data_IF_336423638213
#
_entry.id   IF_336423638213
#
_cell.length_a   1.000
_cell.length_b   1.000
_cell.length_c   1.000
_cell.angle_alpha   90.00
_cell.angle_beta   90.00
_cell.angle_gamma   90.00
#
_symmetry.space_group_name_H-M   'P 1'
#
loop_
_entity.id
_entity.type
_entity.pdbx_description
1 polymer ?
#
# COMPACT_ATOMS: atom_id res chain seq x y z
N UNK A 1 0.76 -63.94 19.79
CA UNK A 1 -0.89 -63.34 19.67
C UNK A 1 -0.84 -61.94 19.83
N UNK A 2 -0.59 -61.59 20.96
CA UNK A 2 -0.77 -60.29 21.64
C UNK A 2 0.50 -59.16 20.88
N UNK A 3 0.93 -59.24 20.16
CA UNK A 3 1.72 -58.26 19.23
C UNK A 3 1.25 -58.16 18.04
N UNK A 4 0.64 -58.89 17.16
CA UNK A 4 0.15 -58.59 16.15
C UNK A 4 -1.08 -57.94 16.21
N UNK A 5 -2.02 -58.07 17.58
CA UNK A 5 -3.10 -57.25 17.53
C UNK A 5 -2.86 -55.82 18.16
N UNK A 6 -1.45 -55.65 18.62
CA UNK A 6 -1.12 -54.11 18.50
C UNK A 6 -0.61 -53.56 17.36
N UNK A 7 -0.37 -54.07 17.00
CA UNK A 7 -0.05 -54.02 15.33
C UNK A 7 -0.80 -53.31 14.29
N UNK A 8 -2.03 -54.56 14.37
CA UNK A 8 -3.17 -54.07 14.02
C UNK A 8 -4.14 -52.77 14.95
N UNK A 9 -4.23 -52.55 15.88
CA UNK A 9 -5.14 -51.56 16.23
C UNK A 9 -4.46 -50.20 16.08
N UNK A 10 -2.56 -49.86 15.99
CA UNK A 10 -1.84 -48.74 15.98
C UNK A 10 -2.06 -48.69 14.41
N UNK A 11 -2.41 -49.58 13.25
CA UNK A 11 -2.50 -49.40 12.14
C UNK A 11 -4.12 -49.10 11.71
N UNK A 12 -4.74 -49.51 12.51
CA UNK A 12 -6.34 -48.98 12.54
C UNK A 12 -6.38 -47.61 12.80
N UNK A 13 -5.50 -47.17 13.74
CA UNK A 13 -6.07 -45.73 14.26
C UNK A 13 -4.93 -44.76 13.59
N UNK A 14 -3.82 -44.77 12.91
CA UNK A 14 -3.48 -44.24 11.83
C UNK A 14 -4.36 -43.92 10.84
N UNK A 15 -5.03 -44.71 10.15
CA UNK A 15 -5.95 -44.87 8.71
C UNK A 15 -7.26 -44.21 9.35
N UNK A 16 -7.25 -44.12 10.38
CA UNK A 16 -8.81 -43.28 10.43
C UNK A 16 -8.40 -42.26 11.00
N UNK A 17 -7.13 -41.56 11.43
CA UNK A 17 -6.66 -40.08 11.52
C UNK A 17 -6.50 -39.03 10.96
N UNK A 18 -6.14 -39.45 9.29
CA UNK A 18 -5.71 -39.09 8.14
C UNK A 18 -7.02 -38.40 7.40
N UNK A 19 -8.11 -38.19 7.31
CA UNK A 19 -9.11 -38.12 6.49
C UNK A 19 -9.47 -37.24 7.22
N UNK A 20 -9.62 -37.22 8.70
CA UNK A 20 -10.20 -36.31 9.49
C UNK A 20 -9.60 -34.74 9.06
N UNK A 21 -8.07 -34.99 9.10
CA UNK A 21 -6.96 -33.62 9.55
C UNK A 21 -7.43 -33.11 8.13
N UNK A 22 -7.26 -33.83 7.05
CA UNK A 22 -7.79 -33.34 5.60
C UNK A 22 -8.28 -32.74 4.97
N UNK A 23 -10.09 -33.28 5.86
CA UNK A 23 -11.05 -32.40 5.66
C UNK A 23 -11.00 -31.34 6.04
N UNK A 24 -10.76 -31.53 7.43
CA UNK A 24 -10.93 -29.72 8.07
C UNK A 24 -10.37 -28.74 7.54
N UNK A 25 -8.48 -29.17 7.13
CA UNK A 25 -7.97 -27.90 6.72
C UNK A 25 -8.75 -27.39 5.16
N UNK A 26 -9.13 -28.57 4.31
CA UNK A 26 -9.67 -28.34 2.83
C UNK A 26 -11.25 -27.54 2.96
N UNK A 27 -11.94 -27.72 4.11
CA UNK A 27 -13.22 -27.06 4.69
C UNK A 27 -12.42 -25.45 5.09
N UNK A 28 -11.70 -25.65 6.40
CA UNK A 28 -11.49 -24.22 6.41
C UNK A 28 -10.75 -23.24 5.29
N UNK A 29 -9.92 -23.78 4.45
CA UNK A 29 -9.55 -23.22 2.88
C UNK A 29 -10.89 -22.88 2.38
N UNK A 30 -11.69 -23.47 2.01
CA UNK A 30 -13.14 -22.94 1.10
C UNK A 30 -13.36 -22.15 1.52
N UNK A 31 -14.12 -21.91 3.32
CA UNK A 31 -14.45 -20.73 3.60
C UNK A 31 -13.82 -19.63 4.05
N UNK A 32 -12.41 -19.78 3.76
CA UNK A 32 -11.58 -18.32 4.11
C UNK A 32 -11.63 -17.81 2.39
N UNK A 33 -11.57 -18.62 1.59
CA UNK A 33 -11.71 -18.29 0.22
C UNK A 33 -13.15 -17.54 0.08
N UNK A 34 -14.31 -17.94 0.46
CA UNK A 34 -15.34 -17.60 0.19
C UNK A 34 -16.45 -16.00 0.83
N UNK A 35 -15.11 -16.16 1.91
CA UNK A 35 -15.26 -14.57 2.64
C UNK A 35 -14.39 -13.79 2.35
N UNK A 36 -13.22 -13.89 1.16
CA UNK A 36 -12.75 -12.78 0.90
C UNK A 36 -13.91 -12.87 -0.79
N UNK A 37 -14.39 -14.03 -1.34
CA UNK A 37 -14.89 -13.73 -2.68
C UNK A 37 -16.02 -12.64 -2.15
N UNK A 38 -17.07 -12.56 -1.32
CA UNK A 38 -17.71 -12.01 -0.18
C UNK A 38 -17.42 -10.08 -0.32
N UNK A 39 -16.35 -10.37 0.07
CA UNK A 39 -15.68 -9.20 0.17
C UNK A 39 -15.42 -8.16 -0.58
N UNK A 40 -14.59 -9.02 -1.67
CA UNK A 40 -14.41 -8.44 -3.24
C UNK A 40 -15.61 -8.25 -3.91
N UNK A 41 -16.93 -8.73 -3.62
CA UNK A 41 -18.11 -8.48 -3.80
C UNK A 41 -18.53 -6.89 -3.29
N UNK A 42 -18.28 -6.82 -2.34
CA UNK A 42 -18.90 -5.04 -2.24
C UNK A 42 -18.60 -4.24 -2.77
N UNK A 43 -19.22 -3.58 -3.83
CA UNK A 43 -18.28 -2.55 -4.76
C UNK A 43 -18.08 -1.37 -3.62
N UNK A 44 -16.93 -0.67 -3.26
CA UNK A 44 -16.46 0.01 -2.45
C UNK A 44 -15.30 1.40 -3.48
N UNK A 45 -15.70 1.21 -4.93
CA UNK A 45 -15.10 2.07 -6.07
C UNK A 45 -14.98 3.43 -5.77
N UNK A 46 -14.33 4.09 -6.34
CA UNK A 46 -14.15 5.49 -5.84
C UNK A 46 -15.18 6.10 -7.10
N UNK A 47 -15.94 6.90 -7.22
CA UNK A 47 -16.12 8.09 -6.43
C UNK A 47 -17.45 7.73 -5.36
N UNK A 48 -17.75 6.50 -5.35
CA UNK A 48 -19.09 6.44 -4.54
C UNK A 48 -19.11 5.13 -4.25
N UNK A 49 -18.40 4.50 -3.19
CA UNK A 49 -18.07 3.61 -2.53
C UNK A 49 -19.17 3.04 -1.11
N UNK A 50 -19.46 1.65 -1.63
CA UNK A 50 -20.30 1.28 -0.27
C UNK A 50 -19.36 1.00 1.12
N UNK A 51 -19.19 1.92 1.71
CA UNK A 51 -18.87 2.06 2.67
C UNK A 51 -18.95 1.44 4.03
N UNK A 52 -20.64 1.74 4.15
CA UNK A 52 -20.99 1.15 5.46
C UNK A 52 -21.39 -0.11 5.00
N UNK A 53 -21.69 -0.60 3.96
CA UNK A 53 -21.87 -2.18 3.54
C UNK A 53 -20.21 -2.72 4.11
N UNK A 54 -19.63 -2.30 3.48
CA UNK A 54 -17.99 -3.24 3.78
C UNK A 54 -17.59 -2.86 5.29
N UNK A 55 -17.98 -1.70 6.23
CA UNK A 55 -18.09 -1.73 7.71
C UNK A 55 -18.54 -3.00 8.74
N UNK A 56 -19.81 -2.75 7.72
CA UNK A 56 -20.73 -4.07 8.55
C UNK A 56 -20.35 -5.45 8.42
N UNK A 57 -20.19 -5.64 6.82
CA UNK A 57 -19.34 -6.86 6.39
C UNK A 57 -17.77 -7.21 7.82
N UNK A 58 -17.14 -6.06 7.79
CA UNK A 58 -15.94 -6.65 8.53
C UNK A 58 -16.25 -6.63 10.40
N UNK A 59 -17.21 -6.01 10.98
CA UNK A 59 -17.82 -6.28 11.70
C UNK A 59 -18.92 -7.51 12.09
N UNK A 60 -19.34 -7.99 11.29
CA UNK A 60 -19.39 -9.20 11.31
C UNK A 60 -18.73 -10.47 11.46
N UNK A 61 -17.52 -10.17 10.83
CA UNK A 61 -16.04 -10.73 10.46
C UNK A 61 -15.79 -11.24 12.25
N UNK A 62 -15.28 -9.53 12.88
CA UNK A 62 -15.07 -9.18 13.95
C UNK A 62 -15.82 -10.02 15.05
N UNK A 63 -16.89 -9.94 15.01
CA UNK A 63 -18.02 -10.86 15.65
C UNK A 63 -18.18 -12.10 15.80
N UNK A 64 -17.76 -12.99 15.05
CA UNK A 64 -17.06 -14.50 14.66
C UNK A 64 -16.17 -14.58 15.23
N UNK A 65 -15.34 -13.81 15.13
CA UNK A 65 -13.86 -14.00 15.79
C UNK A 65 -13.77 -13.73 17.21
N UNK A 66 -15.24 -12.77 18.10
CA UNK A 66 -15.06 -12.13 19.45
C UNK A 66 -13.83 -11.04 19.59
N UNK A 67 -13.53 -10.28 18.45
CA UNK A 67 -13.04 -8.81 18.67
C UNK A 67 -14.09 -8.08 19.53
N UNK A 68 -13.00 -6.88 19.86
CA UNK A 68 -13.88 -5.85 20.34
C UNK A 68 -13.51 -4.95 18.80
N UNK A 69 -14.70 -4.32 18.40
CA UNK A 69 -14.91 -3.85 17.29
C UNK A 69 -15.59 -2.35 17.82
N UNK A 70 -14.94 -1.02 16.86
CA UNK A 70 -15.54 0.17 17.18
C UNK A 70 -15.17 1.02 15.82
N UNK A 71 -16.41 1.79 15.14
CA UNK A 71 -16.69 2.66 13.94
C UNK A 71 -16.43 4.22 14.59
N UNK A 72 -15.53 4.41 13.78
CA UNK A 72 -15.06 5.85 14.07
C UNK A 72 -15.41 6.78 12.60
N UNK A 73 -16.04 7.74 12.73
CA UNK A 73 -16.61 8.43 11.70
C UNK A 73 -15.64 10.01 11.78
N UNK A 74 -14.56 10.00 11.13
CA UNK A 74 -13.97 11.37 11.23
C UNK A 74 -14.89 12.23 10.47
N UNK A 75 -14.99 11.89 9.19
CA UNK A 75 -15.76 12.17 8.07
C UNK A 75 -17.24 11.68 8.24
N UNK A 76 -18.62 12.31 8.32
CA UNK A 76 -19.39 11.53 7.97
C UNK A 76 -19.69 10.93 6.40
N UNK A 77 -19.95 9.55 6.70
CA UNK A 77 -20.03 8.37 5.78
C UNK A 77 -18.85 7.84 5.28
N UNK A 78 -17.88 7.96 5.86
CA UNK A 78 -16.57 7.20 5.74
C UNK A 78 -15.92 6.63 7.17
N UNK A 79 -16.80 5.73 7.14
CA UNK A 79 -15.97 4.91 8.50
C UNK A 79 -15.46 4.37 8.88
N UNK A 80 -14.06 4.55 9.28
CA UNK A 80 -12.87 3.41 10.00
C UNK A 80 -13.30 2.23 10.98
N UNK A 81 -13.29 1.47 10.24
CA UNK A 81 -13.44 0.32 11.35
C UNK A 81 -12.06 -0.26 12.27
N UNK A 82 -12.34 0.34 13.68
CA UNK A 82 -11.08 -0.37 14.58
C UNK A 82 -11.32 -1.54 15.29
N UNK A 83 -10.84 -2.93 15.17
CA UNK A 83 -11.21 -3.90 15.91
C UNK A 83 -9.66 -3.78 16.67
N UNK A 84 -9.96 -4.68 17.54
CA UNK A 84 -9.14 -5.07 18.61
C UNK A 84 -8.72 -6.65 19.15
N UNK A 85 -7.98 -7.44 19.42
CA UNK A 85 -7.74 -8.38 19.63
C UNK A 85 -6.51 -8.21 21.17
N UNK A 86 -7.49 -8.16 22.30
CA UNK A 86 -6.36 -7.65 23.15
C UNK A 86 -5.44 -8.73 23.61
N UNK A 87 -4.04 -7.95 24.03
CA UNK A 87 -3.09 -8.74 24.61
C UNK A 87 -3.33 -8.91 26.28
N UNK A 88 -2.18 -10.10 26.61
CA UNK A 88 -2.07 -10.29 28.27
C UNK A 88 -1.20 -9.84 28.87
N UNK A 89 -0.77 -8.56 28.17
CA UNK A 89 0.49 -7.77 28.98
C UNK A 89 -0.06 -6.04 27.96
N UNK A 90 -1.53 -5.20 28.58
CA UNK A 90 -1.88 -4.30 27.57
C UNK A 90 -1.30 -3.18 27.91
N UNK A 91 -0.34 -3.16 29.12
CA UNK A 91 1.14 -1.97 29.03
C UNK A 91 1.94 -1.98 28.00
N UNK A 92 2.01 -2.92 26.72
CA UNK A 92 3.08 -2.84 25.76
C UNK A 92 2.81 -2.26 24.91
N UNK A 93 3.43 -1.32 24.52
CA UNK A 93 3.13 -1.17 22.75
C UNK A 93 2.61 -2.33 21.47
N UNK A 94 1.24 -1.52 21.45
CA UNK A 94 0.48 -2.41 20.68
C UNK A 94 1.00 -2.67 19.11
N UNK A 95 0.46 -3.34 18.27
CA UNK A 95 0.70 -3.47 16.80
C UNK A 95 -0.70 -3.29 15.69
N UNK A 96 -0.29 -2.71 15.07
CA UNK A 96 -1.90 -2.73 13.81
C UNK A 96 -1.47 -3.19 12.46
N UNK A 97 -2.17 -3.55 12.02
CA UNK A 97 -2.36 -3.67 11.20
C UNK A 97 -3.47 -3.20 10.11
N UNK A 98 -2.87 -2.65 9.21
CA UNK A 98 -3.81 -1.71 8.16
C UNK A 98 -4.45 -1.87 7.22
N UNK A 99 -5.40 -1.22 6.44
CA UNK A 99 -5.83 -1.79 5.62
C UNK A 99 -7.02 -0.64 4.78
N UNK A 100 -7.10 -0.11 3.40
CA UNK A 100 -8.01 0.22 3.24
C UNK A 100 -9.17 -0.01 2.55
N UNK A 101 -10.11 0.20 2.80
CA UNK A 101 -11.34 -0.59 2.01
C UNK A 101 -12.08 -0.20 1.05
N UNK A 102 -11.63 1.24 0.34
CA UNK A 102 -12.12 1.54 -0.95
C UNK A 102 -10.96 1.00 -1.95
N UNK A 103 -11.23 1.28 -3.37
CA UNK A 103 -10.73 0.99 -4.42
C UNK A 103 -11.09 1.56 -5.79
N UNK A 104 -9.82 1.91 -6.66
CA UNK A 104 -9.87 2.42 -7.75
C UNK A 104 -11.47 2.23 -8.64
N UNK A 105 -11.73 2.91 -9.42
CA UNK A 105 -12.56 3.05 -10.42
C UNK A 105 -12.45 1.80 -11.39
N UNK A 106 -13.50 0.86 -11.94
CA UNK A 106 -13.01 0.02 -12.96
C UNK A 106 -13.70 0.49 -14.06
N UNK A 107 -13.14 0.16 -15.36
CA UNK A 107 -14.36 -0.02 -16.96
C UNK A 107 -14.47 -1.14 -17.05
N UNK A 108 -15.73 -1.47 -16.52
CA UNK A 108 -16.03 -2.40 -16.40
C UNK A 108 -16.26 -3.43 -17.97
N UNK A 109 -16.32 -2.66 -19.03
CA UNK A 109 -16.41 -3.15 -20.66
C UNK A 109 -14.82 -4.00 -21.06
N UNK A 110 -14.09 -3.03 -20.23
CA UNK A 110 -12.82 -3.83 -20.45
C UNK A 110 -12.24 -5.01 -19.31
N UNK A 111 -13.39 -5.74 -19.12
CA UNK A 111 -12.74 -6.58 -17.93
C UNK A 111 -13.56 -7.80 -18.76
N UNK A 112 -12.85 -8.86 -18.76
CA UNK A 112 -13.30 -10.09 -18.59
C UNK A 112 -14.49 -11.08 -17.67
N UNK A 113 -14.16 -10.86 -17.03
CA UNK A 113 -15.20 -11.03 -16.31
C UNK A 113 -15.89 -9.72 -14.87
N UNK A 114 -16.49 -9.33 -14.51
CA UNK A 114 -17.56 -8.15 -13.65
C UNK A 114 -16.31 -7.93 -12.23
N UNK A 115 -15.96 -6.65 -12.59
CA UNK A 115 -15.11 -6.61 -11.38
C UNK A 115 -15.27 -6.56 -9.80
N UNK A 116 -16.37 -6.63 -9.86
CA UNK A 116 -17.37 -6.98 -8.39
C UNK A 116 -18.08 -8.13 -7.87
N UNK A 117 -17.82 -9.44 -9.34
CA UNK A 117 -18.34 -10.88 -8.88
C UNK A 117 -17.05 -11.71 -8.43
N UNK A 118 -16.03 -11.15 -8.09
CA UNK A 118 -15.11 -12.11 -7.17
C UNK A 118 -15.15 -13.87 -8.21
N UNK A 119 -15.10 -13.57 -9.66
CA UNK A 119 -14.96 -15.00 -10.36
C UNK A 119 -13.61 -15.78 -9.88
N UNK A 120 -13.85 -16.86 -9.15
CA UNK A 120 -12.42 -17.87 -9.26
C UNK A 120 -12.99 -18.66 -10.78
N UNK A 121 -11.72 -18.68 -11.41
CA UNK A 121 -11.94 -19.67 -12.77
C UNK A 121 -11.00 -20.88 -12.32
N UNK A 122 -11.20 -21.86 -13.29
CA UNK A 122 -10.79 -23.36 -13.21
C UNK A 122 -9.14 -23.32 -12.91
N UNK A 123 -8.29 -22.27 -13.14
CA UNK A 123 -7.16 -22.09 -12.69
C UNK A 123 -6.76 -21.68 -11.35
N UNK A 124 -7.97 -21.08 -10.73
CA UNK A 124 -7.63 -21.00 -9.20
C UNK A 124 -7.49 -19.29 -9.16
N UNK A 125 -7.72 -18.47 -9.86
CA UNK A 125 -7.68 -17.44 -10.13
C UNK A 125 -8.90 -16.58 -9.59
N UNK A 126 -8.50 -15.65 -8.54
CA UNK A 126 -10.07 -14.98 -8.39
C UNK A 126 -9.75 -13.17 -8.77
N UNK A 127 -10.87 -13.24 -9.81
CA UNK A 127 -11.03 -11.99 -10.23
C UNK A 127 -11.84 -11.02 -9.92
N UNK A 128 -11.09 -9.55 -9.17
CA UNK A 128 -11.79 -8.78 -8.76
C UNK A 128 -11.04 -7.59 -8.45
N UNK A 129 -11.39 -6.05 -8.70
CA UNK A 129 -11.10 -4.91 -8.20
C UNK A 129 -11.17 -5.41 -6.62
N UNK A 130 -9.29 -4.43 -6.29
CA UNK A 130 -9.32 -5.26 -4.67
C UNK A 130 -8.89 -6.64 -4.36
N UNK A 131 -8.71 -7.39 -5.33
CA UNK A 131 -8.09 -8.78 -4.76
C UNK A 131 -6.74 -8.75 -4.75
N UNK A 132 -6.06 -7.68 -5.56
CA UNK A 132 -4.47 -7.18 -5.13
C UNK A 132 -4.28 -6.00 -3.94
N UNK A 133 -5.26 -4.79 -4.32
CA UNK A 133 -5.31 -3.78 -3.78
C UNK A 133 -6.57 -3.25 -2.97
N UNK A 134 -6.53 -3.37 -1.81
CA UNK A 134 -5.57 -4.31 -0.21
C UNK A 134 -6.75 -5.32 -0.02
N UNK A 135 -7.83 -5.21 -0.30
CA UNK A 135 -9.17 -6.20 -0.28
C UNK A 135 -8.22 -7.63 0.87
N UNK A 136 -7.56 -8.21 -0.49
CA UNK A 136 -6.63 -9.26 0.51
C UNK A 136 -5.92 -9.41 1.50
N UNK A 137 -5.08 -8.64 1.50
CA UNK A 137 -4.31 -8.42 2.75
C UNK A 137 -5.64 -7.63 4.02
N UNK A 138 -6.43 -7.36 4.58
CA UNK A 138 -7.39 -6.84 4.86
C UNK A 138 -8.28 -8.01 5.27
N UNK A 139 -8.35 -9.44 4.29
CA UNK A 139 -8.96 -10.72 4.50
C UNK A 139 -7.80 -11.57 5.57
N UNK A 140 -6.55 -11.92 4.93
CA UNK A 140 -5.44 -12.33 5.38
C UNK A 140 -5.32 -12.08 6.73
N UNK A 141 -5.35 -10.68 6.89
CA UNK A 141 -5.34 -10.24 8.69
C UNK A 141 -6.51 -10.95 9.16
N UNK A 142 -7.60 -11.26 8.92
CA UNK A 142 -8.87 -11.16 9.64
C UNK A 142 -8.64 -13.15 9.78
N UNK A 143 -8.10 -13.93 8.28
CA UNK A 143 -8.27 -15.29 8.44
C UNK A 143 -6.64 -15.93 9.50
N UNK A 144 -6.05 -15.02 9.63
CA UNK A 144 -4.64 -15.18 10.08
C UNK A 144 -4.87 -15.11 11.21
N UNK A 145 -5.82 -14.33 12.32
CA UNK A 145 -6.14 -13.96 13.44
C UNK A 145 -7.49 -15.10 13.95
N UNK A 146 -8.05 -15.92 13.06
CA UNK A 146 -8.77 -16.73 12.85
C UNK A 146 -8.11 -18.12 13.24
N UNK A 147 -7.54 -18.19 12.82
CA UNK A 147 -6.17 -19.47 12.57
C UNK A 147 -5.22 -19.82 13.82
N UNK A 148 -5.07 -17.96 14.55
CA UNK A 148 -4.43 -18.17 15.22
C UNK A 148 -5.40 -18.44 16.94
N UNK A 149 -6.52 -17.91 16.54
CA UNK A 149 -7.44 -18.19 18.11
C UNK A 149 -7.86 -19.50 17.90
N UNK A 150 -8.07 -20.29 16.62
CA UNK A 150 -8.37 -21.70 16.79
C UNK A 150 -7.37 -22.51 17.11
N UNK A 151 -5.95 -22.14 17.01
CA UNK A 151 -4.59 -22.90 17.48
C UNK A 151 -4.90 -22.32 19.49
N UNK A 152 -5.84 -21.57 20.20
CA UNK A 152 -5.70 -21.09 21.47
C UNK A 152 -4.23 -20.18 21.42
N UNK A 153 -3.90 -19.52 20.62
CA UNK A 153 -2.93 -18.58 20.75
C UNK A 153 -3.40 -17.34 21.56
N UNK A 154 -2.88 -16.39 22.14
CA UNK A 154 -3.17 -15.63 23.08
C UNK A 154 -2.30 -14.42 22.98
N UNK A 155 -2.37 -13.68 22.35
CA UNK A 155 -1.15 -12.19 22.51
C UNK A 155 -0.99 -11.77 23.47
N UNK A 156 0.74 -11.82 23.53
CA UNK A 156 1.22 -10.33 24.64
C UNK A 156 0.49 -8.96 24.49
N UNK A 157 0.96 -8.76 23.64
CA UNK A 157 0.66 -7.06 23.01
C UNK A 157 -0.68 -7.28 22.67
N UNK A 158 -1.37 -6.09 22.37
CA UNK A 158 -2.90 -5.87 21.76
C UNK A 158 -2.55 -5.70 20.44
N UNK A 159 -3.37 -6.91 19.62
CA UNK A 159 -3.24 -6.46 17.96
C UNK A 159 -4.23 -5.61 17.37
N UNK A 160 -4.42 -4.82 17.09
CA UNK A 160 -5.30 -3.59 16.25
C UNK A 160 -5.45 -4.10 14.54
N UNK A 161 -6.45 -3.83 14.10
CA UNK A 161 -7.03 -4.25 12.74
C UNK A 161 -7.48 -2.75 12.55
N UNK A 162 -6.97 -1.65 11.86
CA UNK A 162 -7.66 -0.66 11.32
C UNK A 162 -8.29 -1.09 9.65
N UNK A 163 -9.17 -0.30 9.48
CA UNK A 163 -10.05 -0.61 7.70
C UNK A 163 -10.45 0.92 7.60
N UNK A 164 -9.50 1.55 6.89
CA UNK A 164 -9.64 2.64 6.83
C UNK A 164 -9.95 3.37 5.20
N UNK A 165 -11.04 4.40 5.06
CA UNK A 165 -12.20 4.79 4.04
C UNK A 165 -10.56 5.49 3.29
N UNK A 166 -11.13 6.13 1.87
CA UNK A 166 -10.63 7.04 0.99
C UNK A 166 -8.65 7.24 0.81
N UNK A 167 -7.93 6.06 1.05
CA UNK A 167 -6.60 5.71 0.50
C UNK A 167 -6.59 6.00 -1.20
N UNK A 168 -7.38 5.63 -1.68
CA UNK A 168 -7.15 5.74 -3.31
C UNK A 168 -6.87 7.21 -3.82
N UNK A 169 -7.53 7.98 -2.87
CA UNK A 169 -8.03 9.86 -3.04
C UNK A 169 -7.09 10.47 -2.04
N UNK A 170 -6.41 9.55 -1.73
CA UNK A 170 -5.09 10.30 -0.43
C UNK A 170 -5.15 10.16 0.83
N UNK A 171 -5.80 9.58 1.41
CA UNK A 171 -6.64 8.70 2.73
C UNK A 171 -6.89 10.14 3.78
N UNK A 172 -6.80 11.14 3.22
CA UNK A 172 -7.24 12.92 3.65
C UNK A 172 -8.35 12.59 5.26
N UNK A 173 -9.43 11.74 4.74
CA UNK A 173 -10.03 11.62 5.64
C UNK A 173 -10.27 10.50 6.88
N UNK A 174 -9.50 9.54 6.15
CA UNK A 174 -9.23 8.40 7.11
C UNK A 174 -8.00 8.34 7.63
N UNK A 175 -7.09 7.77 6.93
CA UNK A 175 -6.18 7.71 7.16
C UNK A 175 -4.99 8.77 8.36
N UNK A 176 -5.28 9.79 7.82
CA UNK A 176 -4.53 11.26 8.26
C UNK A 176 -5.20 11.37 8.97
N UNK A 177 -6.80 11.45 9.11
CA UNK A 177 -7.13 12.10 10.49
C UNK A 177 -6.89 10.78 12.01
N UNK A 178 -7.01 9.51 11.51
CA UNK A 178 -6.83 8.74 12.35
C UNK A 178 -5.17 9.13 13.00
N UNK A 179 -4.35 8.87 12.19
CA UNK A 179 -2.77 9.23 12.62
C UNK A 179 -3.22 10.02 13.41
N UNK A 180 -3.91 11.11 13.43
CA UNK A 180 -3.49 12.84 14.20
C UNK A 180 -4.26 12.52 15.04
N UNK A 181 -5.13 11.41 15.28
CA UNK A 181 -6.21 11.46 16.45
C UNK A 181 -5.96 11.16 17.82
N UNK A 182 -6.57 11.87 19.06
CA UNK A 182 -6.18 11.10 20.40
C UNK A 182 -6.98 9.99 20.29
N UNK A 183 -7.51 8.59 19.67
CA UNK A 183 -7.95 7.62 19.70
C UNK A 183 -7.05 6.46 19.41
N UNK A 184 -5.91 6.78 18.23
CA UNK A 184 -4.52 6.41 17.72
C UNK A 184 -3.74 6.80 18.94
N UNK A 185 -3.30 8.08 19.80
CA UNK A 185 -2.57 7.77 20.47
C UNK A 185 -3.09 6.68 21.77
N UNK A 186 -4.21 6.91 21.97
CA UNK A 186 -4.14 5.78 23.18
C UNK A 186 -3.95 4.30 22.65
N UNK A 187 -3.76 3.88 21.13
CA UNK A 187 -3.73 2.52 20.65
C UNK A 187 -2.04 2.34 21.09
N UNK A 188 -0.96 3.21 21.61
CA UNK A 188 0.20 2.79 21.88
C UNK A 188 0.76 2.09 20.74
N UNK A 189 1.01 2.56 19.73
CA UNK A 189 1.24 1.41 18.28
C UNK A 189 2.99 1.58 18.42
N UNK A 190 3.52 0.53 18.21
CA UNK A 190 4.31 0.23 18.27
C UNK A 190 5.31 0.23 16.61
N UNK A 191 4.14 -0.52 15.93
CA UNK A 191 4.92 -1.10 14.48
C UNK A 191 3.09 -0.77 13.75
N UNK A 192 3.52 -0.47 12.55
CA UNK A 192 2.20 -0.55 11.73
C UNK A 192 2.62 -1.94 10.28
N UNK A 193 1.85 -2.80 10.25
CA UNK A 193 1.85 -2.85 8.89
C UNK A 193 1.20 -2.68 7.91
N UNK A 194 1.03 -1.94 6.96
CA UNK A 194 0.26 -1.77 5.51
C UNK A 194 0.30 -2.36 4.45
N UNK A 195 -0.06 -1.98 3.18
CA UNK A 195 0.23 -2.44 1.90
C UNK A 195 1.77 -2.78 1.78
N UNK A 196 1.69 -3.45 0.69
CA UNK A 196 2.47 -3.49 -0.28
C UNK A 196 2.24 -4.21 -2.11
N UNK A 197 3.10 -4.43 -2.83
CA UNK A 197 3.27 -4.66 -3.84
C UNK A 197 3.11 -6.28 -4.37
N UNK A 198 2.60 -7.10 -4.83
CA UNK A 198 2.46 -8.28 -5.59
C UNK A 198 4.22 -8.53 -6.19
N UNK A 199 4.43 -9.77 -6.51
CA UNK A 199 5.45 -10.22 -6.55
C UNK A 199 5.45 -11.37 -7.54
N UNK A 200 6.17 -11.19 -9.48
CA UNK A 200 6.20 -11.76 -10.41
C UNK A 200 7.29 -12.98 -9.76
N UNK A 201 7.99 -12.76 -8.97
CA UNK A 201 8.89 -13.95 -8.89
C UNK A 201 8.58 -14.51 -7.30
N UNK A 202 9.43 -15.46 -6.91
CA UNK A 202 8.92 -16.09 -5.74
C UNK A 202 9.19 -15.39 -4.06
N UNK A 203 9.71 -14.27 -4.36
CA UNK A 203 10.10 -13.29 -3.03
C UNK A 203 9.38 -12.16 -2.94
N UNK A 204 8.64 -11.90 -1.54
CA UNK A 204 7.20 -10.99 -1.28
C UNK A 204 8.49 -9.65 -1.09
N UNK A 205 8.23 -8.28 -1.63
CA UNK A 205 8.77 -7.19 -1.60
C UNK A 205 8.38 -6.76 -0.36
N UNK A 206 8.87 -6.08 0.79
CA UNK A 206 9.08 -5.73 1.92
C UNK A 206 9.36 -3.71 1.18
N UNK A 207 8.63 -3.37 1.60
CA UNK A 207 8.52 -1.41 1.22
C UNK A 207 8.85 -1.09 2.77
N UNK A 208 9.96 -0.19 2.68
CA UNK A 208 10.04 0.54 4.23
C UNK A 208 9.70 2.27 4.06
N UNK A 209 9.73 2.57 2.75
CA UNK A 209 9.55 3.73 2.44
C UNK A 209 8.61 3.76 1.47
N UNK A 210 8.07 5.37 0.71
CA UNK A 210 7.51 5.60 -0.58
C UNK A 210 8.03 6.54 -1.15
N UNK A 211 7.59 6.87 -2.41
CA UNK A 211 7.84 8.03 -3.23
C UNK A 211 6.30 9.03 -2.40
N UNK A 212 6.77 10.27 -2.33
CA UNK A 212 6.19 11.75 -2.00
C UNK A 212 5.37 12.28 -3.17
N UNK A 213 4.29 12.43 -3.54
CA UNK A 213 4.03 13.34 -4.82
C UNK A 213 4.24 15.06 -5.01
N UNK A 214 4.13 15.42 -5.97
CA UNK A 214 4.66 16.62 -6.23
C UNK A 214 3.51 16.61 -7.64
N UNK A 215 2.64 17.58 -7.37
CA UNK A 215 1.63 17.99 -8.59
C UNK A 215 2.44 19.10 -9.06
N UNK A 216 2.89 19.31 -10.33
CA UNK A 216 3.82 20.16 -10.45
C UNK A 216 3.00 21.35 -11.94
N UNK A 217 2.76 22.45 -11.87
CA UNK A 217 1.71 23.21 -13.02
C UNK A 217 3.24 24.58 -13.40
N UNK A 218 3.63 24.32 -14.65
CA UNK A 218 4.39 25.32 -15.19
C UNK A 218 3.72 25.83 -16.08
N UNK A 219 3.51 27.39 -16.11
CA UNK A 219 3.18 28.64 -16.79
C UNK A 219 3.98 29.23 -17.48
N UNK A 220 3.82 29.24 -18.89
CA UNK A 220 4.67 30.49 -19.66
C UNK A 220 3.76 31.21 -20.45
N UNK A 221 4.04 32.78 -20.13
CA UNK A 221 3.56 33.99 -20.75
C UNK A 221 4.54 34.39 -21.91
N UNK A 222 4.39 34.93 -23.09
CA UNK A 222 4.37 35.37 -24.12
C UNK A 222 4.01 36.63 -24.68
N UNK A 223 4.61 37.35 -26.10
CA UNK A 223 3.81 38.20 -27.01
C UNK A 223 2.97 37.68 -27.62
N UNK A 224 1.47 37.54 -27.29
CA UNK A 224 0.49 36.87 -28.73
C UNK A 224 1.59 37.85 -30.08
N UNK A 225 0.69 37.02 -31.20
CA UNK A 225 1.57 37.40 -32.45
C UNK A 225 0.73 36.75 -33.70
N UNK A 226 0.72 37.57 -35.00
CA UNK A 226 0.78 36.32 -35.84
C UNK A 226 1.36 35.46 -36.19
N UNK A 227 0.59 34.37 -36.80
CA UNK A 227 1.36 32.87 -36.69
C UNK A 227 2.73 32.99 -37.87
N UNK A 228 2.71 33.87 -39.06
CA UNK A 228 3.71 33.56 -39.75
C UNK A 228 4.78 34.08 -39.21
N UNK A 229 4.53 34.93 -38.20
CA UNK A 229 5.48 35.78 -37.61
C UNK A 229 7.05 35.14 -36.73
N UNK A 230 8.31 34.94 -36.68
CA UNK A 230 9.08 34.22 -35.68
C UNK A 230 9.48 35.10 -34.26
N UNK A 231 9.00 34.87 -33.71
CA UNK A 231 9.16 35.46 -32.00
C UNK A 231 10.35 34.69 -31.28
N UNK A 232 11.22 35.13 -30.53
CA UNK A 232 12.17 34.86 -29.97
C UNK A 232 11.64 33.83 -28.38
N UNK A 233 10.64 35.18 -28.16
CA UNK A 233 10.31 34.88 -26.45
C UNK A 233 8.53 34.67 -26.69
N UNK A 234 8.37 33.60 -27.59
CA UNK A 234 6.82 33.40 -27.66
C UNK A 234 6.39 32.58 -26.36
N UNK A 235 5.31 32.11 -25.97
CA UNK A 235 4.91 31.01 -24.44
C UNK A 235 4.76 30.10 -25.32
N UNK A 236 5.13 29.63 -26.16
CA UNK A 236 5.19 28.04 -26.80
C UNK A 236 6.44 27.38 -27.22
N UNK A 237 7.33 28.22 -27.68
CA UNK A 237 8.40 28.37 -27.41
C UNK A 237 9.16 27.89 -26.10
N UNK A 238 9.14 28.88 -25.06
CA UNK A 238 9.62 28.81 -24.08
C UNK A 238 9.03 27.61 -23.16
N UNK A 239 7.73 27.11 -23.18
CA UNK A 239 7.40 26.05 -22.47
C UNK A 239 7.89 24.57 -22.77
N UNK A 240 7.93 24.73 -24.56
CA UNK A 240 8.83 23.90 -25.56
C UNK A 240 10.05 23.71 -24.68
N UNK A 241 11.08 24.59 -24.79
CA UNK A 241 12.16 23.92 -23.97
C UNK A 241 12.49 24.06 -22.53
N UNK A 242 11.34 24.46 -21.56
CA UNK A 242 11.23 23.75 -20.35
C UNK A 242 10.81 22.21 -20.30
N UNK A 243 9.82 21.77 -21.26
CA UNK A 243 9.52 20.63 -21.39
C UNK A 243 10.21 19.72 -21.94
N UNK A 244 10.96 20.03 -22.84
CA UNK A 244 12.70 19.09 -23.25
C UNK A 244 13.49 19.45 -22.15
N UNK A 245 13.84 19.80 -21.61
CA UNK A 245 14.50 20.28 -20.21
C UNK A 245 14.09 19.06 -19.16
N UNK A 246 12.89 18.93 -18.52
CA UNK A 246 11.93 17.85 -17.93
C UNK A 246 12.17 16.38 -18.42
N UNK A 247 11.64 16.17 -19.73
CA UNK A 247 11.98 15.11 -21.12
C UNK A 247 13.71 14.41 -20.41
N UNK A 248 14.52 15.26 -20.83
CA UNK A 248 15.91 14.86 -20.33
C UNK A 248 16.44 14.57 -18.93
N UNK A 249 15.84 15.12 -18.14
CA UNK A 249 15.85 14.78 -16.80
C UNK A 249 15.04 13.20 -16.35
N UNK A 250 13.76 13.33 -17.13
CA UNK A 250 13.09 11.82 -17.00
C UNK A 250 13.92 10.92 -17.48
N UNK A 251 14.37 11.04 -18.78
CA UNK A 251 15.32 10.24 -19.52
C UNK A 251 16.47 9.77 -18.26
N UNK A 252 17.01 10.12 -17.89
CA UNK A 252 18.36 10.04 -17.01
C UNK A 252 18.01 9.31 -15.97
N UNK A 253 16.72 9.61 -15.44
CA UNK A 253 16.05 9.08 -14.23
C UNK A 253 15.97 7.12 -14.83
N UNK A 254 15.48 7.20 -15.76
CA UNK A 254 14.89 6.34 -16.34
C UNK A 254 15.91 5.02 -16.72
N UNK A 255 16.75 5.91 -17.39
CA UNK A 255 18.22 5.27 -18.02
C UNK A 255 18.85 4.53 -16.44
N UNK A 256 19.00 5.15 -15.19
CA UNK A 256 19.35 4.35 -13.73
C UNK A 256 18.75 2.80 -13.51
N UNK A 257 17.37 2.90 -13.88
CA UNK A 257 16.39 1.78 -13.39
C UNK A 257 16.40 0.93 -15.41
N UNK A 258 16.46 1.10 -16.38
CA UNK A 258 17.21 0.39 -17.28
C UNK A 258 18.59 -0.31 -16.70
N UNK A 259 19.37 0.37 -16.78
CA UNK A 259 20.63 -0.34 -15.91
C UNK A 259 21.04 -1.04 -14.97
N UNK A 260 19.88 -1.33 -14.43
CA UNK A 260 19.86 -2.03 -13.17
C UNK A 260 20.23 -1.40 -12.02
N UNK A 261 20.91 -0.07 -12.10
CA UNK A 261 21.53 0.99 -11.13
C UNK A 261 20.64 1.37 -9.75
N UNK A 262 19.38 1.38 -10.28
CA UNK A 262 18.22 1.89 -9.37
C UNK A 262 16.86 1.57 -9.76
N UNK A 263 16.09 1.06 -8.13
CA UNK A 263 15.11 0.46 -8.35
C UNK A 263 13.72 1.64 -8.58
N UNK A 264 13.03 1.28 -9.35
CA UNK A 264 11.77 2.50 -9.74
C UNK A 264 11.39 3.35 -8.82
N UNK A 265 10.85 2.68 -7.23
CA UNK A 265 11.24 3.38 -5.93
C UNK A 265 12.29 4.49 -5.52
N UNK A 266 13.36 4.22 -6.38
CA UNK A 266 14.70 4.88 -5.65
C UNK A 266 15.04 6.08 -6.47
N UNK A 267 14.25 6.29 -7.65
CA UNK A 267 13.84 7.92 -8.54
C UNK A 267 13.29 8.73 -8.30
N UNK A 268 13.54 9.62 -8.80
CA UNK A 268 12.21 10.73 -8.90
C UNK A 268 11.93 10.47 -10.35
N UNK A 269 10.48 10.15 -10.08
CA UNK A 269 9.72 10.40 -11.81
C UNK A 269 9.17 11.15 -12.18
N UNK A 270 9.08 12.24 -13.51
CA UNK A 270 8.31 12.77 -13.63
C UNK A 270 7.34 12.11 -15.03
N UNK A 271 6.37 12.51 -15.01
CA UNK A 271 5.15 12.34 -16.19
C UNK A 271 4.35 14.01 -16.19
N UNK A 272 4.33 14.31 -17.64
CA UNK A 272 3.51 15.25 -18.14
C UNK A 272 2.20 14.67 -18.41
N UNK A 273 1.21 15.33 -17.33
CA UNK A 273 -0.22 14.48 -17.24
C UNK A 273 -1.33 15.53 -18.15
N UNK A 274 -1.15 16.92 -18.07
CA UNK A 274 -1.33 17.60 -19.62
C UNK A 274 -0.27 18.70 -20.33
N UNK A 275 -1.07 19.05 -21.44
CA UNK A 275 -0.58 20.52 -21.82
C UNK A 275 -1.30 21.33 -22.69
N UNK A 276 -1.81 22.33 -22.17
CA UNK A 276 -2.51 23.77 -22.69
C UNK A 276 -2.13 24.59 -23.04
N UNK A 277 -2.55 24.87 -24.91
CA UNK A 277 -2.11 26.02 -25.15
C UNK A 277 -2.83 26.25 -26.68
N UNK A 278 -2.95 27.83 -27.18
CA UNK A 278 -3.43 28.31 -28.07
C UNK A 278 -5.20 28.56 -27.84
N UNK A 279 -5.49 29.45 -28.55
CA UNK A 279 -7.32 30.12 -29.00
C UNK A 279 -8.03 28.82 -29.57
N UNK A 280 -8.75 28.81 -28.01
CA UNK A 280 -10.03 28.06 -29.03
C UNK A 280 -10.93 28.85 -29.92
N UNK A 281 -11.22 28.50 -31.10
CA UNK A 281 -12.19 28.84 -31.99
C UNK A 281 -13.47 28.07 -31.91
N UNK A 282 -14.49 28.21 -32.14
CA UNK A 282 -15.56 27.28 -33.01
C UNK A 282 -15.47 26.06 -33.54
N UNK A 283 -14.64 26.23 -34.34
CA UNK A 283 -13.92 24.85 -35.50
C UNK A 283 -12.46 24.14 -34.64
N UNK A 284 -12.46 24.18 -33.65
CA UNK A 284 -10.79 23.72 -33.05
C UNK A 284 -10.05 25.01 -32.68
N UNK A 285 -8.90 25.61 -33.28
CA UNK A 285 -8.06 26.70 -32.51
C UNK A 285 -7.62 27.73 -33.78
N UNK A 286 -7.52 28.74 -33.58
CA UNK A 286 -7.13 29.92 -34.12
C UNK A 286 -5.67 29.85 -34.87
N UNK A 287 -5.28 29.37 -36.17
CA UNK A 287 -4.14 28.79 -36.51
C UNK A 287 -3.14 29.68 -36.80
N UNK A 288 -3.28 31.31 -37.08
CA UNK A 288 -2.96 32.49 -37.31
C UNK A 288 -2.39 33.07 -36.23
N UNK A 289 -2.78 32.82 -34.99
CA UNK A 289 -2.65 33.46 -33.45
C UNK A 289 -1.55 33.10 -32.92
N UNK A 290 -0.18 32.94 -32.67
CA UNK A 290 0.50 32.73 -31.36
C UNK A 290 -0.48 32.81 -30.24
N UNK A 291 -0.60 32.03 -29.39
CA UNK A 291 -1.09 32.15 -27.74
C UNK A 291 0.09 33.14 -27.14
N UNK A 292 -0.21 33.85 -25.99
CA UNK A 292 -0.06 34.97 -24.89
C UNK A 292 -0.04 34.09 -23.54
N UNK A 293 0.08 32.69 -23.29
CA UNK A 293 -0.02 31.74 -22.42
C UNK A 293 -0.13 30.16 -22.92
N UNK A 294 0.65 29.44 -22.30
CA UNK A 294 0.73 28.06 -22.40
C UNK A 294 0.85 27.38 -20.70
N UNK A 295 0.64 26.42 -20.88
CA UNK A 295 0.79 25.57 -19.64
C UNK A 295 1.15 24.04 -19.75
N UNK A 296 1.74 23.67 -18.75
CA UNK A 296 1.35 21.52 -18.62
C UNK A 296 2.09 21.57 -17.32
N UNK A 297 1.39 20.23 -17.01
CA UNK A 297 1.33 19.94 -15.36
C UNK A 297 2.05 18.87 -15.64
N UNK A 298 2.48 18.16 -14.59
CA UNK A 298 3.85 17.07 -14.20
C UNK A 298 2.93 16.53 -12.93
N UNK A 299 3.16 15.12 -12.69
CA UNK A 299 3.13 14.37 -11.69
C UNK A 299 4.48 13.89 -11.45
N UNK A 300 4.92 14.65 -10.31
CA UNK A 300 6.49 13.75 -9.90
C UNK A 300 6.56 13.33 -8.73
N UNK A 301 6.73 12.17 -8.90
CA UNK A 301 7.48 11.05 -7.66
C UNK A 301 8.58 11.07 -6.98
N UNK A 302 8.89 12.32 -5.40
CA UNK A 302 10.35 12.05 -5.02
C UNK A 302 10.30 11.06 -3.62
N UNK A 303 11.66 10.17 -4.20
CA UNK A 303 11.44 9.61 -2.90
C UNK A 303 12.29 10.38 -1.57
N UNK A 304 12.35 9.63 -0.53
CA UNK A 304 12.64 9.90 0.37
C UNK A 304 14.25 10.33 0.57
N UNK A 305 14.94 9.65 -0.33
CA UNK A 305 16.24 9.54 0.07
C UNK A 305 16.74 10.90 -1.73
N UNK A 306 15.87 11.71 -2.34
CA UNK A 306 15.98 12.74 -3.01
C UNK A 306 16.30 14.07 -2.01
N UNK A 307 17.70 14.56 -2.67
CA UNK A 307 17.79 16.16 -2.60
C UNK A 307 16.87 16.92 -2.91
N UNK A 308 15.93 17.28 -2.12
CA UNK A 308 14.47 18.15 -2.90
C UNK A 308 14.91 19.12 -2.62
N UNK A 309 16.06 20.20 -2.03
CA UNK A 309 16.41 21.76 -2.84
C UNK A 309 17.05 21.57 -3.98
N UNK A 310 18.06 20.47 -3.95
CA UNK A 310 18.64 20.59 -5.62
C UNK A 310 17.27 20.13 -6.87
N UNK A 311 16.15 19.42 -6.18
CA UNK A 311 14.88 19.45 -7.32
C UNK A 311 14.29 20.74 -7.33
N UNK A 312 13.80 21.51 -6.15
CA UNK A 312 13.34 22.42 -6.32
C UNK A 312 13.72 23.56 -7.06
N UNK A 313 15.51 23.52 -6.82
CA UNK A 313 16.18 24.73 -7.60
C UNK A 313 16.23 24.42 -9.07
N UNK A 314 16.62 22.93 -9.20
CA UNK A 314 16.18 22.88 -10.94
C UNK A 314 14.70 23.12 -11.15
N UNK A 315 13.96 23.27 -11.02
CA UNK A 315 12.33 23.44 -11.39
C UNK A 315 12.15 24.98 -11.66
N UNK A 316 12.94 25.89 -10.01
CA UNK A 316 12.76 27.07 -10.37
C UNK A 316 13.98 27.80 -11.57
N UNK A 317 14.89 27.20 -11.76
CA UNK A 317 16.13 27.53 -12.54
C UNK A 317 16.18 27.35 -13.99
N UNK A 318 15.65 25.99 -13.89
CA UNK A 318 15.91 24.81 -15.29
C UNK A 318 14.34 24.81 -15.92
N UNK A 319 13.81 24.54 -14.99
CA UNK A 319 12.31 24.01 -15.67
C UNK A 319 11.42 25.49 -16.16
N UNK A 320 11.37 26.16 -15.01
CA UNK A 320 10.79 27.38 -15.20
C UNK A 320 11.22 29.03 -14.64
N UNK A 321 12.54 28.63 -15.33
CA UNK A 321 13.27 30.10 -15.09
C UNK A 321 12.04 32.01 -15.64
N UNK A 322 12.33 32.29 -14.53
CA UNK A 322 11.41 33.56 -14.50
C UNK A 322 12.20 34.58 -15.79
N UNK A 323 13.40 34.24 -16.57
CA UNK A 323 14.07 35.01 -17.06
C UNK A 323 13.44 34.39 -19.00
N UNK A 324 12.81 33.41 -18.68
CA UNK A 324 11.73 33.52 -19.87
C UNK A 324 10.38 33.17 -19.68
N UNK A 325 10.25 34.27 -19.13
CA UNK A 325 8.48 34.18 -18.17
C UNK A 325 8.01 33.41 -18.10
N UNK A 326 8.44 32.62 -17.22
CA UNK A 326 7.92 31.23 -16.86
C UNK A 326 7.44 31.23 -15.49
N UNK A 327 6.65 31.14 -15.19
CA UNK A 327 5.99 30.75 -13.51
C UNK A 327 5.68 29.01 -13.23
N UNK A 328 6.12 28.71 -11.66
CA UNK A 328 4.98 27.31 -11.77
C UNK A 328 4.46 27.08 -10.24
N UNK A 329 3.62 26.53 -10.05
CA UNK A 329 2.89 26.80 -8.46
C UNK A 329 2.73 24.72 -8.74
N UNK A 330 2.86 24.47 -7.61
CA UNK A 330 2.44 22.94 -6.91
C UNK A 330 1.02 23.22 -6.73
N UNK A 331 0.24 22.46 -7.16
CA UNK A 331 -1.02 21.71 -6.84
C UNK A 331 -1.36 21.20 -5.50
N UNK A 332 -0.46 19.80 -5.58
CA UNK A 332 0.35 19.17 -4.30
C UNK A 332 1.81 19.06 -4.40
N UNK A 333 2.25 19.39 -3.40
CA UNK A 333 3.64 18.84 -2.53
C UNK A 333 3.60 18.54 -1.36
N UNK A 334 4.12 17.16 -1.30
CA UNK A 334 4.11 16.58 -0.12
C UNK A 334 5.52 16.28 0.24
N UNK A 335 5.93 17.10 1.60
CA UNK A 335 7.34 16.90 2.25
C UNK A 335 7.63 15.37 2.02
N UNK A 336 9.02 14.90 1.93
CA UNK A 336 9.60 13.55 2.02
C UNK A 336 10.52 13.88 3.55
N UNK A 337 10.09 14.66 4.20
CA UNK A 337 10.98 14.67 5.44
C UNK A 337 9.65 15.02 6.34
N UNK A 338 10.15 14.73 7.72
CA UNK A 338 9.32 14.95 8.67
C UNK A 338 9.35 16.41 9.85
N UNK A 339 8.50 17.08 10.46
CA UNK A 339 8.84 17.46 10.80
C UNK A 339 9.90 18.07 12.03
N UNK A 340 10.97 17.15 12.08
CA UNK A 340 12.24 17.14 12.67
C UNK A 340 13.36 17.11 11.61
N UNK A 341 12.94 17.24 9.87
CA UNK A 341 13.83 17.27 9.06
C UNK A 341 14.17 15.72 8.83
N UNK A 342 14.29 14.84 9.19
CA UNK A 342 14.51 13.57 8.69
C UNK A 342 14.04 12.89 7.66
N UNK A 343 14.03 11.99 6.63
CA UNK A 343 13.53 11.33 5.93
C UNK A 343 12.15 10.55 6.03
N UNK A 344 11.40 10.66 5.91
CA UNK A 344 10.14 9.59 5.82
C UNK A 344 10.16 8.47 6.04
N UNK A 345 10.72 7.34 6.52
CA UNK A 345 11.30 6.20 5.76
C UNK A 345 11.41 5.29 7.72
N UNK A 346 10.99 4.14 7.20
CA UNK A 346 11.07 3.08 8.27
C UNK A 346 12.88 2.60 8.28
N UNK A 347 13.68 2.63 9.47
CA UNK A 347 14.55 1.71 9.58
C UNK A 347 14.58 0.18 9.33
N UNK A 348 15.73 0.09 8.52
CA UNK A 348 15.76 -1.36 7.94
C UNK A 348 16.92 -2.13 9.03
N UNK A 349 17.89 -1.73 9.32
CA UNK A 349 18.97 -2.31 10.31
C UNK A 349 18.41 -2.89 11.55
N UNK A 350 19.43 -3.04 12.61
CA UNK A 350 19.32 -3.58 13.20
C UNK A 350 19.04 -2.86 14.94
N UNK A 351 18.63 -0.98 14.81
CA UNK A 351 17.98 -0.50 15.35
C UNK A 351 16.55 -1.02 15.44
N UNK A 352 16.07 -1.15 14.76
CA UNK A 352 14.30 -1.76 14.50
C UNK A 352 14.16 -3.01 14.89
N UNK A 353 13.69 -3.75 15.48
CA UNK A 353 14.04 -5.14 16.16
C UNK A 353 12.48 -5.87 14.75
N UNK A 354 11.92 -4.63 14.48
CA UNK A 354 10.37 -5.26 13.74
C UNK A 354 11.11 -5.32 12.56
N UNK A 355 11.84 -5.30 12.08
CA UNK A 355 12.84 -5.50 10.55
C UNK A 355 12.91 -6.95 10.61
N UNK A 356 14.28 -7.22 12.17
CA UNK A 356 14.39 -8.40 11.93
C UNK A 356 13.57 -9.85 12.28
N UNK A 357 12.17 -9.10 13.35
CA UNK A 357 11.20 -10.00 13.27
C UNK A 357 10.12 -10.36 11.68
N UNK A 358 10.05 -9.28 11.40
CA UNK A 358 9.83 -9.64 9.58
C UNK A 358 10.13 -10.42 8.69
N UNK A 359 11.45 -10.44 8.71
CA UNK A 359 12.62 -11.81 7.70
C UNK A 359 12.47 -13.23 8.62
N UNK A 360 12.41 -13.14 9.76
CA UNK A 360 12.30 -14.71 10.83
C UNK A 360 10.84 -15.17 10.58
N UNK A 361 9.76 -14.27 10.79
CA UNK A 361 8.53 -14.44 11.08
C UNK A 361 8.43 -14.86 9.15
N UNK A 362 8.06 -14.34 7.82
CA UNK A 362 8.25 -14.93 6.78
C UNK A 362 8.91 -16.10 6.27
N UNK A 363 10.55 -16.01 7.05
CA UNK A 363 10.98 -17.51 6.90
C UNK A 363 10.97 -18.53 7.38
N UNK A 364 10.14 -18.72 8.77
CA UNK A 364 9.48 -19.60 9.50
C UNK A 364 8.46 -20.34 8.82
N UNK A 365 7.61 -19.27 7.99
CA UNK A 365 6.28 -19.60 7.29
C UNK A 365 6.75 -19.88 6.12
N UNK A 366 8.14 -20.56 5.69
CA UNK A 366 8.53 -21.18 4.10
C UNK A 366 8.39 -20.13 3.04
N UNK A 367 8.27 -18.60 3.75
CA UNK A 367 8.57 -17.29 2.61
C UNK A 367 9.52 -17.03 2.47
N UNK A 368 9.87 -16.12 1.16
CA UNK A 368 11.17 -15.79 1.07
C UNK A 368 10.83 -14.51 1.19
N UNK A 369 11.84 -13.42 1.93
CA UNK A 369 11.79 -12.00 1.60
C UNK A 369 12.80 -11.46 0.66
N UNK A 370 11.95 -10.21 -0.13
CA UNK A 370 13.03 -9.62 -0.58
C UNK A 370 13.82 -8.48 -0.74
N UNK A 371 14.50 -7.68 -0.41
CA UNK A 371 15.23 -6.50 -0.88
C UNK A 371 14.28 -5.39 -0.34
N UNK A 372 15.07 -4.75 1.09
CA UNK A 372 13.83 -3.13 1.56
C UNK A 372 14.09 -2.80 0.05
N UNK A 373 12.71 -2.27 -0.45
CA UNK A 373 12.79 -1.47 -1.60
C UNK A 373 11.54 0.13 -0.63
N UNK A 374 11.59 1.01 -1.76
CA UNK A 374 10.84 2.16 -2.02
C UNK A 374 9.74 2.12 -2.38
N UNK A 375 8.88 1.84 -2.09
CA UNK A 375 7.06 1.95 -2.68
C UNK A 375 7.15 2.71 -4.00
N UNK A 376 6.70 2.28 -5.01
CA UNK A 376 6.98 3.80 -6.05
C UNK A 376 5.60 4.67 -6.35
N UNK A 377 4.91 4.18 -5.66
CA UNK A 377 3.70 5.03 -5.60
C UNK A 377 3.29 5.67 -4.24
N UNK A 378 2.44 5.94 -3.13
CA UNK A 378 1.93 6.84 -2.15
C UNK A 378 1.05 5.66 -1.61
N UNK A 379 1.10 5.10 0.39
CA UNK A 379 0.18 4.66 0.80
C UNK A 379 0.10 5.47 1.90
N UNK A 380 -0.57 5.14 2.72
CA UNK A 380 -1.09 5.37 4.35
C UNK A 380 -0.03 5.28 5.26
N UNK A 381 0.65 4.57 5.16
CA UNK A 381 1.76 3.81 5.74
C UNK A 381 2.71 5.36 5.91
N UNK A 382 2.91 6.79 5.03
CA UNK A 382 3.03 7.82 5.09
C UNK A 382 3.03 8.80 6.69
N UNK A 383 1.47 8.55 7.00
CA UNK A 383 0.96 9.36 8.09
C UNK A 383 1.28 8.80 9.56
N UNK A 384 1.60 7.22 9.23
CA UNK A 384 2.12 6.66 10.61
C UNK A 384 3.91 6.77 10.27
N UNK A 385 4.89 6.91 9.75
CA UNK A 385 5.85 7.83 9.37
C UNK A 385 6.29 8.44 9.96
N UNK A 386 5.25 9.82 9.17
CA UNK A 386 5.64 11.27 9.44
C UNK A 386 5.65 11.46 11.35
N UNK A 387 4.80 10.47 11.75
CA UNK A 387 4.40 10.35 13.43
C UNK A 387 5.74 9.44 14.36
N UNK A 388 6.60 9.42 13.06
CA UNK A 388 7.79 8.65 13.90
C UNK A 388 7.74 7.26 13.86
N UNK A 389 6.81 6.47 13.52
CA UNK A 389 6.19 4.76 13.74
C UNK A 389 7.13 4.32 12.73
N UNK A 390 7.68 2.99 12.91
CA UNK A 390 7.70 2.25 11.87
C UNK A 390 6.54 1.72 11.38
N UNK A 391 6.25 1.96 9.85
CA UNK A 391 5.48 1.06 8.85
C UNK A 391 6.23 0.40 7.74
N UNK A 392 5.64 -0.56 8.33
CA UNK A 392 6.18 -1.39 6.55
C UNK A 392 4.82 -1.91 5.98
N UNK A 393 5.11 -1.75 4.70
CA UNK A 393 4.46 -1.86 3.77
C UNK A 393 4.88 -3.68 3.16
N UNK A 394 3.71 -4.36 3.16
CA UNK A 394 3.80 -5.88 2.89
C UNK A 394 2.81 -6.67 2.47
N UNK A 395 2.31 -7.14 1.09
CA UNK A 395 1.73 -7.69 0.88
C UNK A 395 2.11 -9.34 0.25
N UNK A 396 1.87 -10.43 0.96
CA UNK A 396 2.43 -11.88 0.87
C UNK A 396 1.52 -12.42 -0.04
N UNK A 397 2.45 -11.80 -1.52
CA UNK A 397 1.44 -11.78 -3.06
C UNK A 397 2.90 -11.97 -4.04
N UNK A 398 3.58 -13.49 -3.86
CA UNK A 398 4.63 -13.80 -4.59
C UNK A 398 3.75 -14.74 -5.99
N UNK A 399 4.70 -14.72 -6.93
CA UNK A 399 4.33 -15.74 -7.94
C UNK A 399 2.72 -15.35 -8.89
N UNK A 400 2.65 -13.64 -8.38
CA UNK A 400 1.71 -12.99 -9.07
C UNK A 400 2.02 -11.65 -9.84
N UNK A 401 1.50 -11.60 -10.76
CA UNK A 401 1.41 -10.44 -11.75
C UNK A 401 1.39 -8.91 -10.98
N UNK A 402 1.87 -7.86 -11.57
CA UNK A 402 1.61 -6.66 -10.69
C UNK A 402 0.90 -6.11 -11.57
N UNK A 403 -0.94 -6.48 -10.65
CA UNK A 403 -1.89 -5.90 -11.79
C UNK A 403 -2.95 -4.68 -11.02
N UNK A 404 -2.06 -4.29 -9.70
CA UNK A 404 -2.86 -3.18 -9.32
C UNK A 404 -3.63 -2.09 -10.31
N UNK A 405 -4.73 -1.53 -10.05
CA UNK A 405 -5.45 -0.16 -11.05
C UNK A 405 -5.27 -1.17 -12.57
N UNK A 406 -5.03 -2.56 -12.82
CA UNK A 406 -5.21 -2.70 -14.10
C UNK A 406 -6.45 -3.22 -14.83
N UNK A 407 -7.13 -3.62 -15.43
CA UNK A 407 -7.59 -4.79 -15.60
C UNK A 407 -7.70 -6.05 -15.69
N UNK A 408 -8.65 -7.09 -15.40
CA UNK A 408 -8.67 -7.90 -14.95
C UNK A 408 -7.31 -8.74 -14.08
N UNK A 409 -7.68 -7.53 -12.82
CA UNK A 409 -6.56 -7.57 -11.73
C UNK A 409 -7.61 -9.13 -10.49
N UNK A 410 -6.32 -10.05 -10.86
CA UNK A 410 -6.99 -11.24 -9.51
C UNK A 410 -5.51 -11.67 -8.68
N UNK A 411 -6.36 -12.32 -8.23
CA UNK A 411 -5.00 -13.39 -6.85
C UNK A 411 -5.24 -14.83 -7.14
N UNK A 412 -4.25 -15.68 -7.11
CA UNK A 412 -4.42 -17.45 -6.91
C UNK A 412 -4.66 -17.45 -5.72
N UNK A 413 -6.11 -17.99 -5.80
CA UNK A 413 -6.45 -18.28 -4.16
C UNK A 413 -5.32 -19.42 -3.62
N UNK A 414 -4.16 -20.17 -4.19
CA UNK A 414 -3.53 -20.88 -3.42
C UNK A 414 -2.46 -19.97 -2.75
N UNK A 415 -2.21 -18.47 -3.82
CA UNK A 415 -1.12 -17.60 -3.45
C UNK A 415 -1.76 -17.13 -1.69
N UNK A 416 -3.08 -16.49 -2.05
CA UNK A 416 -3.86 -16.44 -0.82
C UNK A 416 -3.78 -16.77 0.38
N UNK A 417 -4.48 -18.24 0.42
CA UNK A 417 -4.18 -19.18 1.33
C UNK A 417 -2.60 -19.01 2.05
N UNK A 418 -1.59 -18.92 1.39
CA UNK A 418 -0.06 -19.34 1.67
C UNK A 418 -0.05 -17.37 2.56
N UNK A 419 -0.67 -16.45 1.89
CA UNK A 419 -0.22 -15.30 2.39
C UNK A 419 -1.03 -15.81 3.50
N UNK A 420 -2.39 -16.01 4.20
CA UNK A 420 -2.65 -15.80 5.73
C UNK A 420 -1.92 -16.84 6.14
N UNK A 421 -1.10 -17.94 5.98
CA UNK A 421 -0.06 -18.44 6.63
C UNK A 421 1.39 -17.67 7.00
N UNK A 422 1.52 -16.81 6.17
CA UNK A 422 2.81 -15.55 6.66
C UNK A 422 2.22 -14.58 7.48
N UNK A 423 0.96 -14.50 7.13
CA UNK A 423 0.64 -13.63 8.67
C UNK A 423 0.17 -13.38 9.66
N UNK A 424 0.04 -15.08 10.19
CA UNK A 424 0.11 -16.16 11.30
C UNK A 424 1.07 -15.84 11.89
N UNK A 425 2.40 -16.25 11.05
CA UNK A 425 3.58 -16.01 11.30
C UNK A 425 3.72 -14.75 12.10
N UNK A 426 3.71 -13.88 11.21
CA UNK A 426 3.80 -12.23 11.24
C UNK A 426 3.35 -11.96 12.55
N UNK A 427 1.86 -11.90 12.90
CA UNK A 427 1.26 -11.86 13.73
C UNK A 427 1.86 -12.67 15.32
N UNK A 428 1.61 -13.91 14.87
CA UNK A 428 2.21 -14.43 16.06
C UNK A 428 3.97 -13.86 16.50
N UNK A 429 4.94 -13.64 16.07
CA UNK A 429 5.98 -13.71 16.47
C UNK A 429 5.66 -12.02 16.94
N UNK A 430 5.44 -11.02 16.06
CA UNK A 430 5.34 -9.42 16.85
C UNK A 430 4.21 -9.70 17.98
N UNK A 431 3.23 -9.92 18.29
CA UNK A 431 2.26 -10.47 19.76
C UNK A 431 3.12 -10.78 20.39
N UNK A 432 4.24 -11.84 19.98
CA UNK A 432 4.50 -12.02 21.13
C UNK A 432 6.18 -11.71 21.69
N UNK A 433 6.54 -10.58 21.16
CA UNK A 433 8.01 -10.18 21.35
C UNK A 433 7.80 -9.16 22.48
N UNK A 434 8.79 -9.63 23.72
CA UNK A 434 8.59 -8.78 24.74
C UNK A 434 10.11 -7.57 24.96
N UNK A 435 10.28 -6.81 24.80
CA UNK A 435 11.40 -5.74 24.69
C UNK A 435 11.88 -5.55 26.02
N UNK A 436 11.33 -5.60 27.10
CA UNK A 436 11.67 -5.72 28.44
C UNK A 436 12.46 -6.75 28.78
N UNK A 437 11.95 -7.68 28.90
CA UNK A 437 12.49 -9.02 29.13
C UNK A 437 14.51 -9.07 28.66
N UNK A 438 14.77 -8.41 28.00
CA UNK A 438 15.81 -8.19 27.41
C UNK A 438 16.88 -7.52 28.86
N UNK A 439 16.76 -6.83 29.55
CA UNK A 439 17.08 -5.64 30.07
C UNK A 439 17.04 -6.06 31.97
N UNK A 440 16.58 -7.71 31.91
CA UNK A 440 16.65 -8.27 33.36
C UNK A 440 17.71 -8.93 33.47
N UNK A 441 18.53 -9.29 32.58
CA UNK A 441 19.31 -10.78 33.17
C UNK A 441 20.86 -9.94 33.11
N UNK A 442 21.06 -8.83 33.83
CA UNK A 442 22.61 -8.58 34.31
C UNK A 442 22.79 -7.73 35.66
N UNK A 443 22.28 -8.04 36.47
CA UNK A 443 22.38 -7.60 37.80
C UNK A 443 22.23 -8.37 38.83
N UNK A 444 23.02 -9.27 38.98
CA UNK A 444 24.14 -10.11 39.96
C UNK A 444 24.49 -11.51 39.85
N UNK A 445 25.93 -10.87 39.88
CA UNK A 445 27.24 -11.49 40.09
C UNK A 445 27.96 -10.70 40.60
N UNK A 446 28.83 -10.06 41.19
CA UNK A 446 29.94 -9.88 41.84
C UNK A 446 29.65 -9.70 43.68
#
# INVERSE_FOLDING_TARGET
MEFLFLYLYLVVLVLFSTPLIHSSSTIQSSSAISRFQQYLQINTAQPSPRYQEAADFLISQAKSLSLQSQTIDFVTGKPLVLLKWPGTKPHLPSILLYSHTDVVPSEHDKWTHHPFSAHLDHHGRIYARGSQDMKCVGMQYLEAVRGLKAKGFEPLRSVYLAFAPDEEIGGHDGAEKFAQSEIFDQLNVAIVLDEGLASPDEHYRPFYAERSPWWLVIKSTGAPGHGAKLYDNSAMENLLKSTESIRRFRASQFDLIKAGLKAEGDVVSVNMVFLKAGTPSPTGFVMNLQPSEAEAGFDIRVPPTADQESLERRIAEEWAPISRNMSFSFKQKVSVHDESGKPVLTNTDSSNPWWSLLENAVQKAGGKLGKPEVFPASTDARYFRRRGLPAIGFSPMANTPILLHDHNEFLHKDEYLKGIEIYESIIKTYASFDDQGKHGGSRDEL
#
